data_IF_467934715825
#
_entry.id   IF_467934715825
#
_cell.length_a   1.000
_cell.length_b   1.000
_cell.length_c   1.000
_cell.angle_alpha   90.00
_cell.angle_beta   90.00
_cell.angle_gamma   90.00
#
_symmetry.space_group_name_H-M   'P 1'
#
loop_
_entity.id
_entity.type
_entity.pdbx_description
1 polymer ?
#
# COMPACT_ATOMS: atom_id res chain seq x y z
N UNK A 1 0.50 18.57 1.21
CA UNK A 1 1.71 17.87 0.59
C UNK A 1 1.46 17.05 -0.53
N UNK A 2 0.32 16.28 -0.77
CA UNK A 2 0.21 15.13 -1.88
C UNK A 2 0.41 15.79 -3.29
N UNK A 3 -0.67 17.09 -3.65
CA UNK A 3 -1.27 17.46 -5.07
C UNK A 3 -0.42 17.52 -5.54
N UNK A 4 1.12 18.38 -5.61
CA UNK A 4 2.12 18.57 -6.66
C UNK A 4 2.60 17.19 -7.16
N UNK A 5 3.08 16.19 -5.67
CA UNK A 5 3.60 15.16 -6.44
C UNK A 5 2.76 14.25 -7.09
N UNK A 6 1.67 13.92 -7.03
CA UNK A 6 0.69 13.06 -7.52
C UNK A 6 -0.02 13.73 -9.13
N UNK A 7 0.10 15.10 -9.19
CA UNK A 7 -0.08 15.95 -10.85
C UNK A 7 1.31 15.68 -11.16
N UNK A 8 2.68 15.58 -10.72
CA UNK A 8 3.70 15.04 -11.55
C UNK A 8 3.73 13.74 -11.82
N UNK A 9 3.09 12.68 -11.19
CA UNK A 9 3.51 11.54 -11.26
C UNK A 9 2.69 10.87 -12.34
N UNK A 10 1.04 11.65 -12.29
CA UNK A 10 0.32 11.73 -13.45
C UNK A 10 0.64 12.49 -14.59
N UNK A 11 1.81 13.59 -14.58
CA UNK A 11 2.25 13.75 -15.85
C UNK A 11 2.88 13.00 -16.62
N UNK A 12 3.72 12.45 -16.03
CA UNK A 12 4.99 11.68 -16.78
C UNK A 12 4.11 9.89 -16.76
N UNK A 13 3.23 9.49 -16.27
CA UNK A 13 2.42 8.32 -16.89
C UNK A 13 1.80 9.14 -17.99
N UNK A 14 0.95 10.08 -18.34
CA UNK A 14 0.45 10.34 -19.07
C UNK A 14 1.06 10.70 -20.87
N UNK A 15 2.70 11.17 -19.79
CA UNK A 15 3.42 11.08 -21.61
C UNK A 15 3.61 10.14 -21.80
N UNK A 16 3.92 8.95 -20.54
CA UNK A 16 5.08 7.23 -21.66
C UNK A 16 3.53 7.13 -22.53
N UNK A 17 1.97 6.66 -21.58
CA UNK A 17 0.74 6.61 -22.41
C UNK A 17 0.36 6.97 -24.04
N UNK A 18 1.02 8.37 -23.96
CA UNK A 18 0.80 9.08 -25.21
C UNK A 18 1.67 8.87 -26.14
N UNK A 19 2.61 8.76 -25.63
CA UNK A 19 3.93 8.04 -26.72
C UNK A 19 4.00 7.01 -27.56
N UNK A 20 3.28 6.09 -26.72
CA UNK A 20 2.97 4.92 -27.49
C UNK A 20 4.08 3.63 -26.37
N UNK A 21 4.86 4.30 -25.68
CA UNK A 21 5.66 3.33 -25.04
C UNK A 21 5.48 2.24 -24.07
N UNK A 22 4.13 2.80 -23.52
CA UNK A 22 3.27 1.62 -22.84
C UNK A 22 2.96 0.68 -23.58
N UNK A 23 2.60 0.73 -24.68
CA UNK A 23 2.16 -0.54 -25.76
C UNK A 23 3.20 -0.98 -25.57
N UNK A 24 4.65 -0.92 -26.05
CA UNK A 24 5.75 -1.73 -26.11
C UNK A 24 6.09 -2.15 -25.04
N UNK A 25 6.29 -1.46 -23.98
CA UNK A 25 6.79 -2.15 -22.15
C UNK A 25 5.85 -2.82 -22.35
N UNK A 26 4.01 -3.02 -22.75
CA UNK A 26 3.01 -4.64 -22.15
C UNK A 26 3.70 -5.53 -23.10
N UNK A 27 4.63 -5.49 -24.38
CA UNK A 27 4.77 -6.46 -25.34
C UNK A 27 6.11 -6.78 -24.89
N UNK A 28 6.93 -6.47 -24.10
CA UNK A 28 8.04 -6.89 -23.47
C UNK A 28 7.74 -7.94 -22.52
N UNK A 29 6.76 -7.38 -21.77
CA UNK A 29 6.27 -7.77 -20.49
C UNK A 29 5.06 -8.83 -20.65
N UNK A 30 4.94 -8.98 -21.33
CA UNK A 30 4.07 -10.25 -21.88
C UNK A 30 4.40 -12.11 -21.26
N UNK A 31 5.60 -12.21 -21.91
CA UNK A 31 6.02 -13.07 -21.34
C UNK A 31 6.18 -13.96 -20.11
N UNK A 32 6.61 -12.57 -19.12
CA UNK A 32 6.84 -12.72 -17.83
C UNK A 32 5.28 -12.84 -17.55
N UNK A 33 4.25 -11.99 -17.70
CA UNK A 33 3.33 -12.02 -16.87
C UNK A 33 2.51 -13.10 -17.72
N UNK A 34 2.22 -13.60 -19.02
CA UNK A 34 1.91 -14.67 -19.04
C UNK A 34 2.28 -15.96 -18.41
N UNK A 35 3.37 -16.35 -17.76
CA UNK A 35 4.20 -17.30 -17.44
C UNK A 35 3.58 -17.17 -16.03
N UNK A 36 2.76 -15.95 -15.45
CA UNK A 36 1.83 -15.84 -14.22
C UNK A 36 0.23 -15.75 -14.12
N UNK A 37 0.01 -16.17 -15.07
CA UNK A 37 -1.44 -16.25 -15.55
C UNK A 37 -1.96 -14.77 -15.63
N UNK A 38 -1.69 -13.48 -16.35
CA UNK A 38 -1.61 -12.27 -16.57
C UNK A 38 -1.43 -11.99 -18.19
N UNK A 39 -1.90 -11.18 -18.05
CA UNK A 39 -1.67 -10.27 -19.76
C UNK A 39 -0.38 -9.38 -19.51
N UNK A 40 0.06 -9.10 -20.69
CA UNK A 40 1.33 -7.51 -20.48
C UNK A 40 0.48 -6.06 -20.28
N UNK A 41 -0.78 -6.21 -20.49
CA UNK A 41 -1.19 -5.15 -20.23
C UNK A 41 -1.55 -4.67 -18.71
N UNK A 42 -1.85 -5.93 -17.89
CA UNK A 42 -1.54 -5.84 -16.33
C UNK A 42 -0.45 -5.22 -15.85
N UNK A 43 1.27 -5.25 -16.42
CA UNK A 43 1.87 -4.84 -16.35
C UNK A 43 2.17 -2.96 -15.91
N UNK A 44 1.38 -2.68 -16.45
CA UNK A 44 1.04 -0.96 -16.96
C UNK A 44 -0.06 -0.36 -15.50
N UNK A 45 -0.90 -1.16 -14.97
CA UNK A 45 -1.24 -0.64 -13.29
C UNK A 45 0.00 -1.12 -12.48
N UNK A 46 0.25 -1.56 -12.20
CA UNK A 46 1.46 -2.41 -11.25
C UNK A 46 2.67 -1.57 -11.36
N UNK A 47 3.07 -0.91 -12.30
CA UNK A 47 4.55 -0.23 -12.31
C UNK A 47 3.17 1.44 -11.56
N UNK A 48 2.09 1.57 -12.10
CA UNK A 48 1.50 3.15 -11.60
C UNK A 48 1.36 2.96 -10.13
N UNK A 49 1.11 1.11 -9.03
CA UNK A 49 0.80 1.40 -8.41
C UNK A 49 1.93 1.76 -6.86
N UNK A 50 3.38 1.06 -7.89
CA UNK A 50 4.37 1.95 -6.73
C UNK A 50 4.78 3.24 -6.62
N UNK A 51 3.89 4.03 -7.73
CA UNK A 51 3.72 5.26 -7.11
C UNK A 51 2.30 5.61 -6.07
N UNK A 52 1.32 5.34 -6.64
CA UNK A 52 0.01 5.33 -5.61
C UNK A 52 -1.02 4.31 -5.99
N UNK A 53 -1.62 3.46 -5.21
CA UNK A 53 -2.43 2.17 -5.38
C UNK A 53 -3.46 2.98 -6.06
N UNK A 54 -4.08 3.75 -5.83
CA UNK A 54 -5.90 4.40 -5.98
C UNK A 54 -5.40 4.88 -7.67
N UNK A 55 -4.67 5.36 -8.77
CA UNK A 55 -4.64 5.66 -9.80
C UNK A 55 -4.38 4.26 -10.67
N UNK A 56 -3.32 3.10 -9.45
CA UNK A 56 -2.91 1.79 -10.43
C UNK A 56 -3.89 1.33 -10.63
N UNK A 57 -5.15 1.04 -9.57
CA UNK A 57 -6.54 0.45 -10.06
C UNK A 57 -7.39 0.87 -10.91
N UNK A 58 -7.18 2.75 -10.58
CA UNK A 58 -8.30 3.19 -11.86
C UNK A 58 -7.47 2.30 -13.64
N UNK A 59 -6.52 2.58 -13.51
CA UNK A 59 -5.61 2.19 -15.14
C UNK A 59 -6.23 0.71 -15.52
N UNK A 60 -6.43 -0.36 -14.08
CA UNK A 60 -6.79 -1.22 -14.39
C UNK A 60 -7.76 -1.55 -15.58
N UNK A 61 -8.70 -0.56 -15.84
CA UNK A 61 -9.63 -0.44 -16.76
C UNK A 61 -9.39 -0.77 -18.35
N UNK A 62 -7.62 -0.59 -18.52
CA UNK A 62 -7.51 -0.62 -19.57
C UNK A 62 -7.46 -1.97 -20.12
N UNK A 63 -7.95 -3.06 -19.17
CA UNK A 63 -7.24 -4.36 -19.09
C UNK A 63 -8.90 -4.71 -19.97
N UNK A 64 -8.96 -5.13 -21.04
CA UNK A 64 -10.16 -5.61 -21.24
C UNK A 64 -11.00 -6.99 -20.93
N UNK A 65 -10.46 -7.96 -20.85
CA UNK A 65 -10.46 -9.03 -19.93
C UNK A 65 -10.90 -8.79 -18.31
N UNK A 66 -12.21 -9.09 -18.00
CA UNK A 66 -12.57 -8.97 -16.78
C UNK A 66 -11.77 -9.64 -15.25
N UNK A 67 -11.34 -10.87 -16.35
CA UNK A 67 -10.76 -11.38 -14.67
C UNK A 67 -9.39 -11.08 -14.59
N UNK A 68 -9.30 -10.81 -15.54
CA UNK A 68 -7.19 -10.41 -15.61
C UNK A 68 -7.46 -9.00 -14.67
N UNK A 69 -8.51 -7.85 -15.51
CA UNK A 69 -8.56 -6.93 -14.55
C UNK A 69 -8.99 -6.93 -12.52
N UNK A 70 -10.26 -7.97 -12.51
CA UNK A 70 -9.98 -7.85 -11.30
C UNK A 70 -8.84 -8.63 -10.34
N UNK A 71 -8.04 -9.57 -11.32
CA UNK A 71 -7.19 -9.93 -10.49
C UNK A 71 -6.17 -9.27 -10.43
N UNK A 72 -5.58 -8.01 -11.27
CA UNK A 72 -4.39 -7.05 -11.35
C UNK A 72 -5.35 -5.89 -10.06
N UNK A 73 -6.87 -5.94 -10.22
CA UNK A 73 -6.85 -4.93 -8.77
C UNK A 73 -6.72 -5.31 -7.59
N UNK A 74 -6.87 -6.59 -8.01
CA UNK A 74 -6.64 -7.38 -6.35
C UNK A 74 -5.25 -7.63 -5.50
N UNK A 75 -3.65 -7.59 -6.89
CA UNK A 75 -2.86 -7.53 -6.31
C UNK A 75 -2.41 -6.32 -6.48
N UNK A 76 -2.40 -4.72 -6.81
CA UNK A 76 -1.84 -3.65 -6.88
C UNK A 76 -1.56 -3.28 -5.12
N UNK A 77 -2.71 -3.81 -4.07
CA UNK A 77 -2.17 -3.50 -3.01
C UNK A 77 -0.79 -3.77 -2.30
N UNK A 78 -0.20 -4.94 -2.97
CA UNK A 78 0.66 -5.79 -2.89
C UNK A 78 2.09 -4.91 -2.95
N UNK A 79 1.83 -3.85 -4.25
CA UNK A 79 2.60 -2.93 -4.32
C UNK A 79 3.49 -2.10 -3.54
N UNK A 80 4.40 -2.27 -3.43
CA UNK A 80 5.11 -0.61 -2.57
C UNK A 80 4.49 0.23 -3.09
N UNK A 81 4.06 1.57 -2.20
CA UNK A 81 3.50 2.63 -2.48
C UNK A 81 4.20 3.66 -1.77
N UNK A 82 4.77 4.81 -2.45
CA UNK A 82 5.77 5.94 -2.17
C UNK A 82 5.04 6.31 -0.38
N UNK A 83 4.22 6.01 0.17
CA UNK A 83 3.56 6.74 1.50
C UNK A 83 3.69 5.56 2.06
N UNK A 84 4.53 4.47 2.21
CA UNK A 84 4.94 3.47 2.82
C UNK A 84 6.59 3.84 3.21
N UNK A 85 7.28 4.57 2.11
CA UNK A 85 8.93 5.05 2.33
C UNK A 85 8.80 5.40 3.33
N UNK A 86 8.35 6.86 4.51
CA UNK A 86 8.36 6.73 5.59
C UNK A 86 8.81 5.99 6.68
N UNK A 87 7.73 5.28 7.09
CA UNK A 87 7.86 4.04 7.86
C UNK A 87 8.71 3.09 7.78
N UNK A 88 8.82 2.73 6.15
CA UNK A 88 10.87 1.90 6.10
C UNK A 88 12.03 3.16 6.52
N UNK A 89 11.86 3.94 6.34
CA UNK A 89 13.01 5.00 6.47
C UNK A 89 13.28 5.24 8.05
N UNK A 90 12.60 4.95 8.69
CA UNK A 90 12.16 5.72 10.24
C UNK A 90 12.50 4.22 10.50
N UNK A 91 11.87 3.22 10.67
CA UNK A 91 12.38 1.72 11.23
C UNK A 91 14.16 1.34 10.61
N UNK A 92 13.96 1.34 9.27
CA UNK A 92 15.68 1.08 9.07
C UNK A 92 16.71 1.95 9.29
N UNK A 93 16.30 3.46 9.32
CA UNK A 93 17.29 4.52 10.27
C UNK A 93 17.69 4.08 11.32
N UNK A 94 16.54 3.60 12.04
CA UNK A 94 17.06 3.53 13.61
C UNK A 94 17.22 1.84 13.91
N UNK A 95 17.25 0.84 13.58
CA UNK A 95 17.62 -0.04 13.90
C UNK A 95 18.77 -0.60 12.41
N UNK A 96 18.81 -0.66 11.44
CA UNK A 96 19.95 -0.60 10.21
C UNK A 96 20.32 0.12 9.47
N UNK A 97 21.34 0.60 10.49
CA UNK A 97 21.89 2.26 9.96
C UNK A 97 22.83 1.89 8.64
N UNK A 98 23.62 0.79 8.98
CA UNK A 98 24.52 0.47 7.72
C UNK A 98 24.52 -0.73 6.19
N UNK A 99 22.60 -0.97 6.58
CA UNK A 99 22.40 -1.70 5.79
C UNK A 99 20.67 -0.99 4.96
N UNK A 100 20.10 0.14 5.53
CA UNK A 100 19.22 0.74 4.65
C UNK A 100 18.49 0.59 3.64
N UNK A 101 19.75 0.44 3.00
CA UNK A 101 19.59 0.53 1.24
C UNK A 101 18.99 -1.27 1.04
N UNK A 102 19.29 -2.19 2.00
CA UNK A 102 19.49 -3.48 1.18
C UNK A 102 17.77 -4.07 1.89
N UNK A 103 17.59 -3.07 3.48
CA UNK A 103 16.09 -3.67 4.36
C UNK A 103 15.23 -3.22 3.08
N UNK A 104 15.33 -1.62 2.46
CA UNK A 104 14.32 -1.43 1.91
C UNK A 104 13.92 -2.06 0.34
N UNK A 105 14.79 -2.11 0.02
CA UNK A 105 14.94 -3.35 -1.84
C UNK A 105 14.71 -4.35 -1.17
N UNK A 106 15.25 -5.00 -0.01
CA UNK A 106 14.48 -6.17 0.00
C UNK A 106 13.11 -6.39 0.22
N UNK A 107 12.29 -5.25 1.17
CA UNK A 107 10.67 -5.12 0.80
C UNK A 107 10.36 -5.06 -0.28
N UNK A 108 11.09 -4.07 -1.08
CA UNK A 108 10.11 -3.96 -2.63
C UNK A 108 9.95 -5.27 -3.20
N UNK A 109 11.47 -6.09 -3.49
CA UNK A 109 11.50 -7.32 -3.85
C UNK A 109 10.42 -8.12 -3.27
N UNK A 110 10.12 -8.13 -2.15
CA UNK A 110 9.19 -8.92 -1.06
C UNK A 110 7.68 -9.08 -1.60
N UNK A 111 7.52 -7.21 -1.73
CA UNK A 111 6.05 -7.27 -2.00
C UNK A 111 5.65 -7.79 -3.67
N UNK A 112 6.97 -7.20 -4.57
CA UNK A 112 6.64 -8.16 -5.85
C UNK A 112 6.84 -9.70 -6.33
N UNK A 113 7.32 -10.17 -5.12
CA UNK A 113 7.38 -11.65 -4.88
C UNK A 113 6.11 -12.20 -4.77
N UNK A 114 5.51 -11.90 -3.48
CA UNK A 114 3.76 -11.90 -3.01
C UNK A 114 3.27 -11.51 -3.71
N UNK A 115 3.18 -10.59 -4.42
CA UNK A 115 1.97 -10.59 -5.72
C UNK A 115 2.16 -11.14 -6.81
N UNK A 116 3.06 -11.81 -7.11
CA UNK A 116 3.55 -12.64 -8.85
C UNK A 116 3.05 -13.68 -7.83
N UNK A 117 3.10 -14.53 -6.46
CA UNK A 117 2.89 -15.55 -6.13
C UNK A 117 1.19 -15.16 -6.15
N UNK A 118 0.96 -14.28 -5.27
CA UNK A 118 -0.65 -14.31 -5.44
C UNK A 118 -1.37 -14.38 -6.61
N UNK A 119 -0.67 -13.97 -7.40
CA UNK A 119 -1.71 -13.85 -8.98
C UNK A 119 -1.22 -15.15 -9.79
N UNK A 120 -0.06 -15.57 -9.86
CA UNK A 120 -0.58 -17.44 -10.47
C UNK A 120 -1.20 -18.49 -8.79
N UNK A 121 -1.64 -18.11 -8.09
CA UNK A 121 -2.58 -18.49 -7.19
C UNK A 121 -3.69 -18.73 -7.30
N UNK A 122 -3.71 -17.58 -7.90
CA UNK A 122 -5.44 -17.11 -7.67
C UNK A 122 -5.59 -17.63 -9.60
N UNK A 123 -4.95 -16.80 -10.37
CA UNK A 123 -5.11 -17.59 -11.84
C UNK A 123 -5.08 -19.20 -11.68
N UNK A 124 -4.53 -20.23 -10.97
CA UNK A 124 -4.54 -21.47 -11.16
C UNK A 124 -5.80 -22.24 -10.49
N UNK A 125 -6.11 -20.80 -9.67
CA UNK A 125 -7.11 -21.49 -8.23
C UNK A 125 -8.65 -21.34 -8.64
N UNK A 126 -8.68 -19.86 -8.77
CA UNK A 126 -10.00 -19.83 -8.93
C UNK A 126 -10.29 -19.01 -10.72
N UNK A 127 -9.44 -18.84 -11.24
CA UNK A 127 -9.84 -18.34 -12.75
C UNK A 127 -9.26 -19.63 -13.89
N UNK A 128 -9.66 -20.99 -13.58
CA UNK A 128 -9.29 -22.07 -14.14
C UNK A 128 -9.66 -22.60 -15.37
N UNK A 129 -10.25 -21.79 -16.50
CA UNK A 129 -10.87 -21.69 -17.50
C UNK A 129 -10.94 -20.95 -18.66
N UNK A 130 -10.40 -19.80 -18.58
CA UNK A 130 -10.40 -18.96 -19.79
C UNK A 130 -9.18 -18.07 -20.31
N UNK A 131 -8.63 -18.97 -21.22
CA UNK A 131 -7.50 -18.56 -22.09
C UNK A 131 -7.39 -17.40 -22.27
N UNK A 132 -6.83 -15.68 -22.16
CA UNK A 132 -6.76 -14.72 -22.65
C UNK A 132 -6.24 -14.45 -24.10
N UNK A 133 -6.93 -13.82 -25.23
CA UNK A 133 -6.31 -14.15 -26.15
C UNK A 133 -6.03 -12.43 -26.88
N UNK A 134 -4.73 -12.48 -26.23
CA UNK A 134 -3.90 -11.39 -26.30
C UNK A 134 -3.49 -10.81 -27.56
N UNK A 135 -4.33 -9.69 -28.49
CA UNK A 135 -3.83 -9.07 -29.42
C UNK A 135 -3.61 -8.04 -29.24
N UNK A 136 -2.48 -7.13 -29.37
CA UNK A 136 -2.60 -5.85 -29.16
C UNK A 136 -1.76 -5.61 -30.41
N UNK A 137 -3.03 -4.53 -31.08
CA UNK A 137 -2.39 -3.69 -32.44
C UNK A 137 -1.39 -2.84 -31.92
N UNK A 138 -0.22 -2.76 -32.37
CA UNK A 138 0.95 -2.06 -32.14
C UNK A 138 0.87 -0.34 -32.47
N UNK A 139 0.29 0.49 -31.73
CA UNK A 139 0.41 2.04 -32.20
C UNK A 139 1.44 2.38 -32.53
N UNK A 140 1.37 3.31 -33.31
CA UNK A 140 2.66 3.93 -34.06
C UNK A 140 3.35 5.23 -32.78
N UNK A 141 4.46 5.49 -32.67
CA UNK A 141 5.05 6.27 -32.11
C UNK A 141 4.88 7.90 -32.26
N UNK A 142 4.10 8.42 -31.22
CA UNK A 142 3.46 9.90 -31.50
C UNK A 142 3.79 10.60 -30.48
N UNK A 143 4.18 12.15 -30.82
CA UNK A 143 5.16 12.93 -30.30
C UNK A 143 3.58 13.48 -29.22
N UNK A 144 3.38 13.33 -27.48
CA UNK A 144 1.97 14.12 -27.60
C UNK A 144 1.83 15.58 -27.15
N UNK A 145 0.82 15.54 -27.56
CA UNK A 145 0.62 17.23 -27.69
C UNK A 145 0.48 17.97 -26.19
N UNK A 146 1.40 18.77 -25.99
CA UNK A 146 1.70 19.35 -24.82
C UNK A 146 0.08 20.04 -24.17
N UNK A 147 -0.60 20.71 -24.71
CA UNK A 147 -2.06 20.45 -24.51
C UNK A 147 -3.27 19.75 -24.03
N UNK A 148 -3.00 18.50 -24.73
CA UNK A 148 -3.39 17.56 -24.69
C UNK A 148 -3.41 16.61 -22.95
N UNK A 149 -1.70 16.36 -23.08
CA UNK A 149 -1.35 16.17 -21.67
C UNK A 149 -1.73 17.08 -20.43
N UNK A 150 -1.27 18.03 -20.63
CA UNK A 150 -2.04 19.29 -19.65
C UNK A 150 -3.40 18.91 -19.45
N UNK A 151 -4.36 18.88 -19.90
CA UNK A 151 -5.51 18.78 -19.89
C UNK A 151 -5.70 17.28 -19.15
N UNK A 152 -4.95 16.26 -19.71
CA UNK A 152 -5.37 14.96 -18.59
C UNK A 152 -4.80 14.62 -17.86
N UNK A 153 -4.14 15.52 -17.39
CA UNK A 153 -3.37 15.38 -15.98
C UNK A 153 -4.14 16.16 -15.06
N UNK A 154 -4.94 16.94 -15.83
CA UNK A 154 -5.62 18.25 -14.87
C UNK A 154 -6.65 17.44 -14.39
N UNK A 155 -7.19 16.86 -15.35
CA UNK A 155 -8.76 15.87 -15.23
C UNK A 155 -8.61 14.76 -14.37
N UNK A 156 -6.94 14.03 -14.26
CA UNK A 156 -7.18 13.50 -13.80
C UNK A 156 -6.64 13.72 -12.19
N UNK A 157 -5.98 14.49 -12.39
CA UNK A 157 -5.30 15.04 -10.82
C UNK A 157 -6.76 15.84 -9.88
N UNK A 158 -7.46 16.48 -10.71
CA UNK A 158 -8.93 16.75 -10.13
C UNK A 158 -10.03 15.96 -9.10
N UNK A 159 -9.97 14.85 -10.60
CA UNK A 159 -10.66 13.45 -10.07
C UNK A 159 -10.16 12.97 -8.84
N UNK A 160 -8.76 12.56 -8.41
CA UNK A 160 -8.02 12.52 -7.14
C UNK A 160 -8.23 13.53 -6.65
N UNK A 161 -8.33 14.70 -6.01
CA UNK A 161 -8.09 15.52 -4.73
C UNK A 161 -9.93 15.05 -4.20
N UNK A 162 -10.72 15.33 -5.32
CA UNK A 162 -12.23 15.13 -5.00
C UNK A 162 -12.18 14.65 -4.25
N UNK A 163 -12.27 13.20 -5.20
CA UNK A 163 -12.78 11.84 -4.60
C UNK A 163 -11.90 11.68 -3.20
N UNK A 164 -10.19 11.45 -3.27
CA UNK A 164 -9.45 11.02 -2.34
C UNK A 164 -9.35 12.16 -0.98
N UNK A 165 -9.76 13.53 -1.33
CA UNK A 165 -9.64 14.48 -0.38
C UNK A 165 -10.66 14.59 0.36
N UNK A 166 -11.92 13.64 0.25
CA UNK A 166 -13.21 13.71 1.08
C UNK A 166 -12.98 13.00 1.51
N UNK A 167 -11.76 11.70 1.48
CA UNK A 167 -11.99 10.86 2.44
C UNK A 167 -10.64 11.20 3.39
N UNK A 168 -9.55 11.55 2.79
CA UNK A 168 -8.72 11.73 3.58
C UNK A 168 -9.08 13.19 4.73
N UNK A 169 -9.98 14.07 4.74
CA UNK A 169 -10.72 14.49 5.69
C UNK A 169 -11.35 14.35 6.86
N UNK A 170 -12.36 13.51 5.72
CA UNK A 170 -13.25 12.64 6.52
C UNK A 170 -12.70 11.55 7.85
N UNK A 171 -11.48 11.31 7.29
CA UNK A 171 -10.23 10.31 8.04
C UNK A 171 -9.85 10.89 9.06
N UNK A 172 -9.39 12.36 9.02
CA UNK A 172 -7.91 12.99 10.08
C UNK A 172 -9.37 13.54 10.76
N UNK A 173 -10.87 13.86 10.31
CA UNK A 173 -11.83 14.16 11.88
C UNK A 173 -11.84 13.27 12.56
N UNK A 174 -12.22 11.47 12.17
CA UNK A 174 -12.33 11.00 12.97
C UNK A 174 -11.30 10.67 13.53
N UNK A 175 -9.74 10.34 13.10
CA UNK A 175 -9.07 10.41 14.23
C UNK A 175 -9.01 11.64 15.23
N UNK A 176 -8.46 12.44 14.64
CA UNK A 176 -8.66 13.77 16.13
C UNK A 176 -9.53 13.02 17.19
N UNK A 177 -10.88 12.71 16.46
CA UNK A 177 -12.23 12.00 17.64
C UNK A 177 -11.61 11.13 18.25
N UNK A 178 -11.08 10.31 17.37
CA UNK A 178 -10.68 9.10 18.46
C UNK A 178 -9.43 9.08 19.41
N UNK A 179 -8.63 10.30 19.09
CA UNK A 179 -7.92 10.93 19.55
C UNK A 179 -8.18 11.42 21.23
N UNK A 180 -8.80 12.21 20.85
CA UNK A 180 -9.52 13.20 21.33
C UNK A 180 -10.50 13.00 22.68
N UNK A 181 -11.24 11.57 22.46
CA UNK A 181 -12.71 10.74 22.94
C UNK A 181 -11.88 9.98 23.72
N UNK A 182 -12.55 9.58 24.81
CA UNK A 182 -12.17 8.44 25.93
C UNK A 182 -13.53 7.84 26.05
N UNK A 183 -13.37 6.68 26.97
CA UNK A 183 -14.32 6.09 27.38
C UNK A 183 -15.25 7.03 28.63
N UNK A 184 -13.92 7.70 29.07
CA UNK A 184 -14.61 8.48 30.39
C UNK A 184 -14.95 9.54 29.90
N UNK A 185 -14.59 10.55 29.13
CA UNK A 185 -14.89 11.57 28.87
C UNK A 185 -14.16 12.43 27.22
N UNK A 186 -14.24 13.69 27.29
CA UNK A 186 -13.42 14.61 26.66
C UNK A 186 -12.57 15.07 26.70
N UNK A 187 -11.23 15.09 26.16
CA UNK A 187 -9.97 15.61 26.44
C UNK A 187 -9.16 14.92 27.45
N UNK A 188 -9.41 13.60 27.53
CA UNK A 188 -8.39 12.53 28.34
C UNK A 188 -7.32 12.34 27.35
N UNK A 189 -6.18 11.95 28.42
CA UNK A 189 -4.31 11.47 28.12
C UNK A 189 -4.48 10.68 26.55
N UNK A 190 -3.95 10.56 25.91
CA UNK A 190 -3.43 9.94 24.94
C UNK A 190 -3.42 9.02 25.12
N UNK A 191 -2.65 8.11 26.22
CA UNK A 191 -2.76 6.29 26.33
C UNK A 191 -4.42 6.15 27.10
N UNK A 192 -5.53 6.59 27.30
CA UNK A 192 -6.75 6.37 27.77
C UNK A 192 -7.80 6.90 26.59
N UNK A 193 -7.12 7.26 25.17
CA UNK A 193 -8.09 7.48 24.35
C UNK A 193 -8.41 6.73 23.86
N UNK A 194 -9.80 6.60 22.91
CA UNK A 194 -10.56 5.31 22.36
C UNK A 194 -9.39 4.78 21.48
N UNK A 195 -8.46 5.67 20.41
CA UNK A 195 -7.68 4.94 19.70
C UNK A 195 -6.85 4.24 20.70
N UNK A 196 -6.36 4.20 21.80
CA UNK A 196 -5.26 3.43 22.72
C UNK A 196 -6.16 2.07 23.27
N UNK A 197 -7.45 2.12 23.44
CA UNK A 197 -8.66 1.07 23.67
C UNK A 197 -8.24 -0.25 22.39
N UNK A 198 -9.22 0.92 20.92
CA UNK A 198 -9.08 0.39 19.86
C UNK A 198 -7.81 -0.71 19.47
N UNK A 199 -6.13 0.33 20.01
CA UNK A 199 -5.01 -0.34 19.79
C UNK A 199 -4.92 -1.82 20.48
N UNK A 200 -5.23 -1.47 22.07
CA UNK A 200 -4.84 -2.60 23.24
C UNK A 200 -6.02 -3.35 22.34
N UNK A 201 -7.03 -3.94 21.95
CA UNK A 201 -8.00 -4.82 21.79
C UNK A 201 -7.04 -5.39 20.28
N UNK A 202 -6.52 -4.77 19.57
CA UNK A 202 -5.65 -5.42 18.46
C UNK A 202 -4.21 -5.88 18.63
N UNK A 203 -3.72 -5.34 20.17
CA UNK A 203 -2.66 -5.92 20.77
C UNK A 203 -2.22 -6.75 21.21
N UNK A 204 -3.30 -8.24 21.49
CA UNK A 204 -3.25 -9.57 21.56
C UNK A 204 -3.20 -9.96 19.74
N UNK A 205 -3.42 -9.83 18.92
CA UNK A 205 -3.47 -10.74 17.89
C UNK A 205 -2.10 -10.03 17.30
N UNK A 206 -1.48 -8.82 17.64
CA UNK A 206 -0.25 -8.86 17.27
C UNK A 206 1.12 -8.91 18.33
N UNK A 207 0.83 -9.71 19.01
CA UNK A 207 1.66 -10.25 20.41
C UNK A 207 2.20 -11.34 19.58
N UNK A 208 1.84 -11.98 18.55
CA UNK A 208 2.52 -12.97 18.52
C UNK A 208 3.73 -12.84 16.97
N UNK A 209 3.52 -11.56 16.26
CA UNK A 209 4.20 -11.10 15.58
C UNK A 209 5.24 -10.11 16.04
N UNK A 210 5.51 -10.31 17.26
CA UNK A 210 6.68 -9.51 17.91
C UNK A 210 6.39 -7.86 18.45
N UNK A 211 4.94 -6.92 18.40
CA UNK A 211 4.81 -5.74 18.27
C UNK A 211 3.66 -5.56 18.80
N UNK A 212 3.58 -6.57 19.75
CA UNK A 212 1.85 -6.57 20.52
C UNK A 212 1.75 -5.14 21.81
N UNK A 213 2.02 -4.21 21.11
CA UNK A 213 1.84 -3.07 21.84
C UNK A 213 0.64 -2.15 21.48
N UNK A 214 0.05 -1.53 22.53
CA UNK A 214 -1.17 -1.11 21.60
C UNK A 214 -0.69 0.28 20.71
N UNK A 215 0.27 0.88 20.73
CA UNK A 215 1.08 2.02 20.16
C UNK A 215 1.17 1.49 18.65
N UNK A 216 1.24 0.47 18.58
CA UNK A 216 1.65 -0.41 17.37
C UNK A 216 0.09 -0.36 16.47
N UNK A 217 -0.72 -0.97 17.27
CA UNK A 217 -2.16 -1.16 16.83
C UNK A 217 -2.79 0.21 16.22
N UNK A 218 -2.68 1.47 16.94
CA UNK A 218 -3.18 2.36 17.17
C UNK A 218 -2.49 2.80 15.69
N UNK A 219 -0.76 2.98 15.78
CA UNK A 219 -0.40 3.43 14.33
C UNK A 219 -1.16 2.57 13.51
N UNK A 220 -1.48 1.14 13.65
CA UNK A 220 -2.00 0.48 12.09
C UNK A 220 -3.44 0.84 11.94
N UNK A 221 -4.35 1.14 12.90
CA UNK A 221 -5.32 2.02 12.51
C UNK A 221 -5.49 2.95 11.39
N UNK A 222 -4.62 4.27 12.06
CA UNK A 222 -4.68 5.34 11.69
C UNK A 222 -3.67 5.35 10.15
N UNK A 223 -2.78 4.52 10.30
CA UNK A 223 -2.31 4.04 8.49
C UNK A 223 -3.54 3.32 7.95
N UNK A 224 -4.31 3.05 8.19
CA UNK A 224 -5.62 2.25 6.99
C UNK A 224 -5.88 3.58 6.58
N UNK A 225 -6.32 4.31 7.49
CA UNK A 225 -6.93 6.01 6.29
C UNK A 225 -5.74 6.48 5.42
N UNK A 226 -4.52 6.93 6.08
CA UNK A 226 -3.78 7.15 5.46
C UNK A 226 -2.05 6.21 5.50
N UNK A 227 -1.34 5.96 4.99
CA UNK A 227 0.04 5.05 5.14
C UNK A 227 1.04 5.73 5.69
N UNK A 228 1.00 7.38 5.38
CA UNK A 228 2.00 8.36 5.48
C UNK A 228 1.87 8.75 6.96
N UNK A 229 0.35 8.50 7.54
CA UNK A 229 0.15 9.31 8.74
C UNK A 229 0.87 8.37 10.23
N UNK A 230 1.44 6.79 9.65
CA UNK A 230 1.48 5.91 10.40
C UNK A 230 2.56 6.71 11.76
N UNK A 231 3.51 7.16 10.65
CA UNK A 231 4.80 8.29 11.91
C UNK A 231 4.53 9.48 12.51
N UNK A 232 3.65 9.87 11.95
CA UNK A 232 2.99 10.96 12.56
C UNK A 232 1.75 10.74 13.99
N UNK A 233 1.36 9.85 13.94
CA UNK A 233 0.74 9.11 14.83
C UNK A 233 1.70 8.94 15.82
N UNK A 234 2.52 7.94 15.37
CA UNK A 234 3.83 7.54 16.43
C UNK A 234 4.38 8.35 16.98
N UNK A 235 4.68 9.68 16.39
CA UNK A 235 5.13 10.55 16.73
C UNK A 235 4.21 11.44 18.21
N UNK A 236 2.51 11.52 17.83
CA UNK A 236 1.99 11.65 18.92
C UNK A 236 1.88 10.85 19.85
N UNK A 237 1.83 9.51 20.27
CA UNK A 237 1.14 8.53 20.59
C UNK A 237 3.01 8.55 21.42
N UNK A 238 4.33 8.38 21.03
CA UNK A 238 5.04 8.95 21.91
C UNK A 238 5.65 9.88 22.68
N UNK A 239 4.28 11.11 22.51
CA UNK A 239 4.97 12.61 23.02
C UNK A 239 6.42 12.96 22.51
N UNK A 240 6.76 12.48 21.60
CA UNK A 240 7.65 12.91 21.06
C UNK A 240 7.50 14.50 20.95
N UNK A 241 8.44 15.37 21.34
CA UNK A 241 8.86 16.96 21.12
C UNK A 241 9.91 17.60 20.21
N UNK A 242 10.68 16.63 20.34
CA UNK A 242 12.33 16.82 19.59
C UNK A 242 12.16 16.04 18.39
N UNK A 243 12.78 16.63 17.07
CA UNK A 243 13.25 16.04 15.97
C UNK A 243 13.55 14.54 15.98
N UNK A 244 14.60 14.35 16.93
CA UNK A 244 15.11 12.84 16.87
C UNK A 244 14.62 12.42 18.16
N UNK A 245 13.53 12.73 18.88
CA UNK A 245 13.27 11.76 19.83
C UNK A 245 12.34 10.91 19.43
N UNK A 246 11.82 10.43 18.39
CA UNK A 246 11.46 9.31 17.46
C UNK A 246 11.87 8.14 17.62
N UNK A 247 13.38 8.54 16.81
CA UNK A 247 14.32 7.27 17.06
C UNK A 247 14.99 6.57 18.17
N UNK A 248 14.39 7.36 19.33
CA UNK A 248 15.02 6.80 20.59
C UNK A 248 13.87 6.44 21.31
N UNK A 249 12.65 6.63 21.27
CA UNK A 249 11.71 5.46 21.78
C UNK A 249 11.13 4.62 20.96
N UNK A 250 11.41 4.69 19.66
CA UNK A 250 11.18 3.30 18.73
C UNK A 250 12.37 2.10 19.17
N UNK A 251 13.37 2.59 19.34
CA UNK A 251 14.40 1.88 19.87
C UNK A 251 14.06 1.49 21.20
N UNK A 252 13.94 1.97 22.14
CA UNK A 252 13.04 1.56 23.43
C UNK A 252 12.50 0.62 23.62
N UNK A 253 11.29 0.71 22.57
CA UNK A 253 10.11 -0.42 22.50
C UNK A 253 9.87 -1.28 21.78
N UNK A 254 10.74 -1.26 20.37
CA UNK A 254 10.89 -2.24 19.37
C UNK A 254 12.30 -2.59 19.13
N UNK A 255 12.20 -4.69 18.85
CA UNK A 255 14.07 -4.84 18.60
C UNK A 255 14.07 -5.21 17.37
N UNK A 256 15.19 -4.91 16.74
CA UNK A 256 15.34 -5.08 15.22
C UNK A 256 14.63 -6.08 14.68
N UNK A 257 14.06 -7.03 15.27
CA UNK A 257 13.38 -8.06 15.04
C UNK A 257 11.89 -7.65 14.67
N UNK A 258 11.31 -7.33 15.58
CA UNK A 258 9.98 -6.56 16.03
C UNK A 258 9.75 -5.90 14.75
N UNK A 259 11.08 -4.76 14.51
CA UNK A 259 11.21 -3.85 13.80
C UNK A 259 10.96 -4.65 12.06
N UNK A 260 11.38 -5.19 11.73
CA UNK A 260 11.38 -6.16 10.58
C UNK A 260 9.98 -6.42 10.45
N UNK A 261 9.79 -7.50 11.33
CA UNK A 261 8.08 -8.28 11.29
C UNK A 261 6.95 -6.71 11.38
N UNK A 262 7.07 -5.57 11.69
CA UNK A 262 6.19 -4.62 11.13
C UNK A 262 6.41 -3.96 10.35
N UNK A 263 7.64 -3.74 9.19
CA UNK A 263 7.64 -2.99 7.77
C UNK A 263 7.12 -4.08 7.35
N UNK A 264 7.34 -5.13 7.24
CA UNK A 264 6.85 -6.43 6.55
C UNK A 264 5.19 -6.78 6.47
N UNK A 265 4.73 -6.69 7.85
CA UNK A 265 3.49 -6.23 7.77
C UNK A 265 2.61 -5.22 7.68
N UNK A 266 3.50 -3.62 7.32
CA UNK A 266 3.27 -2.07 7.06
C UNK A 266 2.86 -2.36 5.27
N UNK A 267 3.81 -2.82 4.50
CA UNK A 267 4.03 -3.23 3.22
C UNK A 267 3.00 -4.65 3.38
N UNK A 268 2.28 -5.60 3.47
CA UNK A 268 1.47 -6.52 3.10
C UNK A 268 -0.14 -6.27 3.61
N UNK A 269 -0.35 -5.18 4.78
CA UNK A 269 -1.33 -5.09 5.41
C UNK A 269 -2.76 -4.32 4.14
N UNK A 270 -3.77 -4.42 5.06
CA UNK A 270 -5.15 -3.44 4.16
C UNK A 270 -4.87 -2.35 3.53
N UNK A 271 -4.78 -1.93 2.49
CA UNK A 271 -4.74 -0.88 1.30
C UNK A 271 -5.56 0.18 2.10
N UNK A 272 -4.50 1.67 1.96
CA UNK A 272 -5.54 2.17 2.28
C UNK A 272 -7.03 2.20 1.92
N UNK A 273 -7.64 3.22 2.94
CA UNK A 273 -9.31 3.72 2.73
C UNK A 273 -9.25 4.45 1.09
N UNK A 274 -8.65 4.70 0.33
CA UNK A 274 -8.81 5.94 -0.74
C UNK A 274 -8.66 4.58 -1.77
N UNK A 275 -7.72 3.67 -1.34
CA UNK A 275 -7.56 2.26 -2.37
C UNK A 275 -8.74 1.60 -2.04
N UNK A 276 -8.97 1.62 -1.43
CA UNK A 276 -10.49 0.34 -0.65
C UNK A 276 -11.42 1.17 -1.73
N UNK A 277 -11.82 2.31 -1.40
CA UNK A 277 -13.15 3.06 -1.73
C UNK A 277 -12.95 2.92 -3.31
N UNK A 278 -11.62 2.94 -4.16
CA UNK A 278 -11.87 2.42 -5.40
C UNK A 278 -11.57 1.66 -5.98
N UNK A 279 -11.28 0.34 -5.24
CA UNK A 279 -10.93 -0.72 -5.72
C UNK A 279 -13.01 -1.27 -5.93
N UNK A 280 -13.76 -0.78 -4.69
CA UNK A 280 -15.15 -0.79 -4.96
C UNK A 280 -15.86 0.14 -5.65
N UNK A 281 -15.09 0.73 -6.31
CA UNK A 281 -15.63 1.48 -7.29
C UNK A 281 -15.87 0.81 -8.44
N UNK A 282 -14.43 0.28 -8.84
CA UNK A 282 -14.43 -0.63 -10.07
C UNK A 282 -14.75 -1.82 -10.39
N UNK A 283 -14.97 -2.48 -8.77
CA UNK A 283 -15.42 -3.75 -8.79
C UNK A 283 -17.15 -3.93 -8.74
N UNK A 284 -17.72 -2.76 -8.55
CA UNK A 284 -18.96 -2.59 -8.07
C UNK A 284 -19.69 -3.37 -6.97
N UNK A 285 -18.79 -4.20 -6.47
CA UNK A 285 -19.03 -5.35 -5.52
C UNK A 285 -18.51 -5.38 -3.95
N UNK A 286 -19.43 -5.39 -3.23
CA UNK A 286 -18.94 -5.09 -1.54
C UNK A 286 -18.10 -6.46 -1.59
N UNK A 287 -18.66 -7.81 -1.72
CA UNK A 287 -17.86 -9.23 -2.07
C UNK A 287 -16.29 -9.11 -2.31
N UNK A 288 -15.86 -8.74 -3.45
CA UNK A 288 -14.47 -8.71 -3.95
C UNK A 288 -14.24 -6.87 -2.90
N UNK A 289 -14.32 -6.49 -2.57
CA UNK A 289 -13.67 -5.40 -1.61
C UNK A 289 -13.13 -5.95 -0.52
N UNK A 290 -14.40 -6.47 0.29
CA UNK A 290 -13.93 -7.27 1.13
C UNK A 290 -12.98 -8.16 1.45
N UNK A 291 -12.94 -9.05 -0.05
CA UNK A 291 -12.10 -10.73 0.07
C UNK A 291 -10.35 -9.65 -0.40
N UNK A 292 -10.53 -8.54 -0.84
CA UNK A 292 -9.45 -7.80 -1.21
C UNK A 292 -8.80 -7.26 0.09
N UNK A 293 -9.28 -7.35 1.17
CA UNK A 293 -8.96 -6.73 2.83
C UNK A 293 -8.54 -7.68 3.47
N UNK A 294 -9.68 -8.66 3.06
CA UNK A 294 -9.14 -10.49 3.93
C UNK A 294 -7.76 -10.73 3.61
N UNK A 295 -7.71 -11.07 2.21
CA UNK A 295 -6.52 -11.43 1.29
C UNK A 295 -5.46 -10.75 1.87
N UNK A 296 -5.23 -9.62 1.76
CA UNK A 296 -4.50 -8.47 2.18
C UNK A 296 -4.03 -8.70 4.09
N UNK A 297 -4.77 -8.65 4.88
CA UNK A 297 -4.76 -8.89 6.04
C UNK A 297 -3.96 -10.61 6.65
N UNK A 298 -3.99 -11.17 5.83
CA UNK A 298 -4.43 -12.89 5.88
C UNK A 298 -3.11 -13.24 5.57
N UNK A 299 -2.40 -12.42 4.31
CA UNK A 299 -1.23 -12.88 4.15
C UNK A 299 -0.18 -11.60 4.53
N UNK A 300 -0.51 -11.07 5.53
CA UNK A 300 0.53 -9.97 5.62
C UNK A 300 0.91 -10.89 7.15
N UNK A 301 -0.84 -11.23 8.14
CA UNK A 301 -0.21 -11.65 8.91
C UNK A 301 0.55 -13.00 9.07
N UNK A 302 0.05 -13.88 7.99
CA UNK A 302 1.12 -14.86 8.11
C UNK A 302 2.26 -14.14 7.57
N UNK A 303 2.91 -13.61 6.56
CA UNK A 303 4.39 -13.64 6.00
C UNK A 303 5.07 -13.36 7.56
N UNK A 304 4.22 -11.89 7.88
CA UNK A 304 5.22 -11.17 8.93
C UNK A 304 5.32 -12.24 10.35
N UNK A 305 4.24 -12.97 10.39
CA UNK A 305 4.64 -14.24 11.47
C UNK A 305 5.78 -14.98 11.17
N UNK A 306 5.97 -15.33 9.68
CA UNK A 306 7.05 -16.23 9.41
C UNK A 306 8.38 -15.48 9.51
N UNK A 307 8.57 -14.26 9.62
CA UNK A 307 9.31 -13.56 9.43
C UNK A 307 10.06 -13.54 10.74
N UNK A 308 9.05 -13.22 11.54
CA UNK A 308 9.25 -13.01 13.16
C UNK A 308 9.50 -14.45 13.70
N UNK A 309 9.08 -15.45 13.58
CA UNK A 309 9.11 -16.69 13.80
C UNK A 309 11.00 -17.36 13.52
N UNK A 310 11.17 -17.43 12.41
CA UNK A 310 12.33 -17.77 11.61
C UNK A 310 13.48 -16.75 12.24
N UNK A 311 13.45 -15.62 12.27
CA UNK A 311 14.51 -14.48 13.01
C UNK A 311 14.36 -14.72 14.30
N UNK A 312 13.03 -15.40 15.33
CA UNK A 312 13.75 -16.20 16.68
C UNK A 312 14.63 -17.48 16.52
N UNK A 313 14.45 -18.11 15.70
CA UNK A 313 15.22 -18.89 15.00
C UNK A 313 16.49 -19.03 15.43
N UNK A 314 16.45 -17.68 14.24
CA UNK A 314 18.06 -17.65 14.12
C UNK A 314 18.68 -16.54 14.54
N UNK A 315 18.34 -16.32 16.30
CA UNK A 315 19.01 -15.32 17.60
C UNK A 315 19.13 -14.19 16.81
N UNK A 316 18.65 -13.34 15.99
CA UNK A 316 18.63 -12.20 15.67
C UNK A 316 17.85 -11.89 16.98
N UNK A 317 18.45 -10.83 17.80
CA UNK A 317 18.27 -10.06 18.98
C UNK A 317 17.88 -8.80 18.65
#
# INVERSE_FOLDING_TARGET
MFVPQIFILFFFISLLEDSGYMARVAMVMDRLMEAIGLNGKAFIPMIIGFGCNVPGVMAARTIEQPKERLLTMLLLPFMSCSARLPVYALFAGTFFIHEQALVVFSLYVLGIVVALGLAKLFSSTVFKNESSLFVIELPPYRVPQALTLWRSTWEKGKGFVRKAGTFIFGGSVAIWLLTYVGPHGVGVPMDDSLLAAIGGLIAPLLAPLGFGAWQAGAALITGFLAKEVVVSTMNIIYHVREANGLEQMIAAHFTPLSALSFMVFVLLYTPCLATVATIRKETGSWKWTLLSIGIALTVAYMISFLVYQVGMMFHFQ
#
